data_IF_809608662672
#
_entry.id   IF_809608662672
#
_cell.length_a   1.000
_cell.length_b   1.000
_cell.length_c   1.000
_cell.angle_alpha   90.00
_cell.angle_beta   90.00
_cell.angle_gamma   90.00
#
_symmetry.space_group_name_H-M   'P 1'
#
loop_
_entity.id
_entity.type
_entity.pdbx_description
1 polymer ?
#
# COMPACT_ATOMS: atom_id res chain seq x y z
N UNK A 1 16.26 1.24 3.19
CA UNK A 1 15.54 0.31 2.34
C UNK A 1 16.14 -1.44 2.83
N UNK A 2 15.09 -2.36 2.45
CA UNK A 2 14.71 -3.80 3.00
C UNK A 2 14.79 -4.28 2.50
N UNK A 3 14.61 -5.70 1.89
CA UNK A 3 14.48 -6.79 1.15
C UNK A 3 14.08 -8.19 1.89
N UNK A 4 12.92 -8.32 1.51
CA UNK A 4 12.48 -10.18 1.89
C UNK A 4 11.99 -10.69 0.82
N UNK A 5 12.30 -11.82 0.47
CA UNK A 5 12.05 -13.09 -0.52
C UNK A 5 11.05 -14.10 -0.17
N UNK A 6 9.92 -14.67 -0.20
CA UNK A 6 9.57 -15.94 0.76
C UNK A 6 9.06 -16.43 -0.31
N UNK A 7 9.16 -17.86 -0.11
CA UNK A 7 8.21 -18.88 -1.44
C UNK A 7 6.68 -18.63 -0.55
N UNK A 8 5.95 -18.16 -1.52
CA UNK A 8 4.71 -18.09 -1.17
C UNK A 8 3.73 -19.56 -0.76
N UNK A 9 4.31 -20.77 -1.21
CA UNK A 9 3.45 -22.32 -0.88
C UNK A 9 4.22 -22.74 0.15
N UNK A 10 4.79 -22.55 1.35
CA UNK A 10 5.27 -23.19 2.48
C UNK A 10 6.11 -21.99 3.45
N UNK A 11 6.16 -20.77 2.66
CA UNK A 11 6.74 -19.41 4.19
C UNK A 11 8.17 -19.42 4.05
N UNK A 12 8.77 -20.08 3.29
CA UNK A 12 10.54 -20.33 3.37
C UNK A 12 11.15 -19.09 3.17
N UNK A 13 12.35 -18.11 3.53
CA UNK A 13 12.79 -17.29 3.34
C UNK A 13 13.88 -17.87 3.03
N UNK A 14 13.83 -17.70 1.28
CA UNK A 14 14.99 -17.24 0.22
C UNK A 14 15.85 -16.30 0.71
N UNK A 15 15.37 -15.24 0.79
CA UNK A 15 16.39 -14.22 0.93
C UNK A 15 16.01 -12.78 1.83
N UNK A 16 17.21 -12.37 2.49
CA UNK A 16 16.42 -11.43 3.47
C UNK A 16 17.85 -10.18 3.83
N UNK A 17 17.36 -8.87 3.24
CA UNK A 17 18.35 -7.88 3.92
C UNK A 17 17.91 -7.02 4.60
N UNK A 18 17.85 -6.37 5.88
CA UNK A 18 17.92 -5.88 6.54
C UNK A 18 17.90 -3.83 5.92
N UNK A 19 19.15 -3.98 5.95
CA UNK A 19 20.24 -2.40 6.16
C UNK A 19 20.78 -2.68 4.42
N UNK A 20 21.14 -1.42 4.05
CA UNK A 20 22.12 -1.19 3.38
C UNK A 20 23.27 -2.12 3.24
N UNK A 21 24.10 -1.65 4.59
CA UNK A 21 25.55 -2.00 4.99
C UNK A 21 25.44 -2.34 6.57
N UNK A 22 25.48 -3.44 6.87
CA UNK A 22 25.46 -4.36 8.74
C UNK A 22 26.33 -3.40 9.46
N UNK A 23 27.21 -3.25 8.96
CA UNK A 23 28.32 -2.38 9.61
C UNK A 23 28.77 -0.81 9.80
N UNK A 24 27.80 -0.06 9.01
CA UNK A 24 27.96 1.44 8.95
C UNK A 24 26.84 1.97 10.12
N UNK A 25 27.68 2.37 10.83
CA UNK A 25 27.22 3.08 11.96
C UNK A 25 26.57 4.43 12.08
N UNK A 26 26.80 4.79 10.87
CA UNK A 26 26.03 6.22 10.48
C UNK A 26 24.80 6.33 10.10
N UNK A 27 24.30 4.83 9.37
CA UNK A 27 22.68 4.70 9.20
C UNK A 27 22.19 3.71 9.97
N UNK A 28 22.61 3.25 11.17
CA UNK A 28 22.13 2.46 11.95
C UNK A 28 21.95 1.08 11.17
N UNK A 29 23.16 0.25 10.48
CA UNK A 29 23.44 -0.48 9.43
C UNK A 29 22.87 -1.97 10.09
N UNK A 30 23.09 -1.94 11.74
CA UNK A 30 22.55 -3.42 12.57
C UNK A 30 20.51 -3.43 12.55
N UNK A 31 20.25 -2.11 12.06
CA UNK A 31 18.66 -2.28 12.16
C UNK A 31 18.13 -2.57 10.92
N UNK A 32 17.41 -3.86 11.46
CA UNK A 32 17.08 -4.42 10.45
C UNK A 32 15.59 -4.15 9.70
N UNK A 33 15.11 -3.29 8.88
CA UNK A 33 13.96 -2.72 8.33
C UNK A 33 12.73 -3.50 7.79
N UNK A 34 13.10 -4.91 7.57
CA UNK A 34 12.40 -6.09 7.37
C UNK A 34 11.41 -6.45 8.25
N UNK A 35 11.46 -5.90 9.35
CA UNK A 35 10.75 -6.58 10.69
C UNK A 35 10.04 -5.21 11.11
N UNK A 36 10.31 -3.92 10.75
CA UNK A 36 9.79 -2.88 11.09
C UNK A 36 8.90 -2.00 10.40
N UNK A 37 7.30 -1.52 11.62
CA UNK A 37 6.22 -1.26 11.55
C UNK A 37 6.93 -0.32 10.45
N UNK A 38 6.16 -0.03 9.21
CA UNK A 38 6.01 1.21 8.46
C UNK A 38 4.73 1.24 7.61
N UNK A 39 4.34 2.45 7.29
CA UNK A 39 2.86 2.44 6.35
C UNK A 39 3.11 1.89 5.12
N UNK A 40 2.67 0.91 4.37
CA UNK A 40 2.62 0.30 3.09
C UNK A 40 1.97 1.16 1.56
N UNK A 41 1.42 2.47 2.44
CA UNK A 41 1.02 2.97 1.11
C UNK A 41 0.29 2.66 -0.14
N UNK A 42 -0.01 2.81 -1.00
CA UNK A 42 -0.60 2.06 -2.11
C UNK A 42 -0.27 0.76 -2.28
N UNK A 43 0.34 0.20 -1.88
CA UNK A 43 0.75 -1.67 -1.97
C UNK A 43 -0.26 -2.16 -1.15
N UNK A 44 -1.06 -1.37 -0.07
CA UNK A 44 -1.86 -2.13 0.65
C UNK A 44 -3.28 -2.32 -0.17
N UNK A 45 -3.18 -1.50 -1.38
CA UNK A 45 -4.42 -1.81 -2.29
C UNK A 45 -5.31 -2.76 -3.02
N UNK A 46 -3.84 -3.48 -3.17
CA UNK A 46 -4.93 -5.56 -3.26
C UNK A 46 -5.65 -5.96 -2.40
N UNK A 47 -5.01 -5.86 -0.91
CA UNK A 47 -6.36 -5.91 -0.13
C UNK A 47 -7.97 -5.66 -0.31
N UNK A 48 -7.70 -4.90 -0.06
CA UNK A 48 -9.12 -3.68 -0.44
C UNK A 48 -9.92 -4.44 -1.25
N UNK A 49 -8.92 -4.53 -2.44
CA UNK A 49 -9.79 -4.92 -3.87
C UNK A 49 -10.11 -6.29 -3.58
N UNK A 50 -9.38 -7.19 -2.85
CA UNK A 50 -9.49 -8.59 -2.57
C UNK A 50 -11.15 -8.71 -1.44
N UNK A 51 -11.36 -7.75 -1.11
CA UNK A 51 -12.39 -7.50 -0.05
C UNK A 51 -13.90 -7.38 -0.75
N UNK A 52 -13.34 -6.16 -1.78
CA UNK A 52 -14.17 -5.86 -2.83
C UNK A 52 -14.76 -7.01 -3.65
N UNK A 53 -14.06 -7.89 -4.49
CA UNK A 53 -14.19 -9.02 -4.78
C UNK A 53 -14.76 -10.02 -4.16
N UNK A 54 -14.54 -10.27 -2.59
CA UNK A 54 -15.40 -11.30 -2.00
C UNK A 54 -17.28 -10.71 -1.57
N UNK A 55 -16.82 -9.41 -1.85
CA UNK A 55 -18.52 -8.83 -1.89
C UNK A 55 -19.44 -8.87 -3.19
N UNK A 56 -18.52 -9.19 -4.26
CA UNK A 56 -19.42 -10.07 -5.75
C UNK A 56 -18.58 -8.39 -6.89
N UNK A 57 -18.15 -7.39 -6.36
CA UNK A 57 -17.38 -6.84 -7.39
C UNK A 57 -16.33 -7.78 -8.29
N UNK A 58 -16.46 -7.17 -9.34
CA UNK A 58 -15.21 -8.08 -10.60
C UNK A 58 -15.02 -7.15 -11.30
N UNK A 59 -13.61 -6.93 -11.83
CA UNK A 59 -12.56 -6.46 -12.92
C UNK A 59 -13.21 -5.16 -13.22
N UNK A 60 -14.57 -5.53 -13.98
CA UNK A 60 -15.43 -4.72 -15.32
C UNK A 60 -15.90 -3.62 -14.42
N UNK A 61 -16.44 -3.80 -12.76
CA UNK A 61 -17.21 -3.15 -12.38
C UNK A 61 -16.90 -1.34 -12.56
N UNK A 62 -18.08 -1.22 -13.26
CA UNK A 62 -17.82 0.75 -13.13
C UNK A 62 -17.65 1.13 -11.56
N UNK A 63 -16.62 2.44 -11.34
CA UNK A 63 -16.70 2.92 -10.06
C UNK A 63 -16.24 4.22 -10.53
N UNK A 64 -16.56 5.36 -9.55
CA UNK A 64 -16.64 7.02 -10.23
C UNK A 64 -15.46 7.26 -9.36
N UNK A 65 -14.33 7.44 -10.00
CA UNK A 65 -13.09 8.57 -9.97
C UNK A 65 -13.51 9.76 -9.93
N UNK A 66 -13.98 10.62 -8.53
CA UNK A 66 -14.35 11.87 -8.44
C UNK A 66 -14.30 12.46 -6.69
N UNK A 67 -13.88 13.94 -7.03
CA UNK A 67 -13.61 14.47 -5.87
C UNK A 67 -14.98 14.06 -4.39
N UNK A 68 -14.21 13.48 -3.44
CA UNK A 68 -15.59 12.92 -2.27
C UNK A 68 -14.98 13.11 -0.79
N UNK A 69 -15.22 14.19 -0.22
CA UNK A 69 -14.95 13.98 1.49
C UNK A 69 -15.81 13.11 2.27
N UNK A 70 -15.04 12.78 2.68
CA UNK A 70 -15.18 11.17 3.79
C UNK A 70 -15.84 12.19 4.98
N UNK A 71 -15.58 13.05 5.38
CA UNK A 71 -15.77 13.65 6.81
C UNK A 71 -14.62 14.14 7.50
N UNK A 72 -14.93 14.50 8.83
CA UNK A 72 -13.61 14.91 9.83
C UNK A 72 -12.59 13.80 9.84
N UNK A 73 -11.38 14.26 9.71
CA UNK A 73 -10.45 12.74 9.84
C UNK A 73 -9.54 13.04 10.86
N UNK A 74 -9.86 13.82 12.03
CA UNK A 74 -9.91 13.50 13.61
C UNK A 74 -8.99 14.90 13.43
N UNK A 75 -8.40 15.24 12.38
CA UNK A 75 -7.20 16.84 12.42
C UNK A 75 -8.20 17.75 13.22
N UNK A 76 -9.52 18.07 12.60
CA UNK A 76 -10.26 19.18 12.79
C UNK A 76 -10.31 19.72 11.21
N UNK A 77 -10.01 19.15 10.33
CA UNK A 77 -9.82 19.18 9.01
C UNK A 77 -10.91 17.51 8.51
N UNK A 78 -11.18 18.29 7.10
CA UNK A 78 -12.11 16.99 6.49
C UNK A 78 -11.19 16.18 5.66
N UNK A 79 -11.32 15.09 5.56
CA UNK A 79 -10.59 14.20 4.41
C UNK A 79 -11.47 13.96 2.78
N UNK A 80 -10.34 14.69 1.95
CA UNK A 80 -10.74 15.37 0.86
C UNK A 80 -9.41 14.31 -0.10
N UNK A 81 -9.35 13.06 0.18
CA UNK A 81 -8.34 12.44 -0.67
C UNK A 81 -7.81 13.13 -2.39
N UNK A 82 -6.75 13.14 -2.56
CA UNK A 82 -6.63 13.34 -4.16
C UNK A 82 -5.84 12.53 -4.23
N UNK A 83 -5.74 12.03 -6.27
CA UNK A 83 -4.71 10.84 -6.80
C UNK A 83 -3.64 11.75 -6.72
N UNK A 84 -2.95 10.89 -6.97
CA UNK A 84 -1.25 11.01 -7.42
C UNK A 84 -0.52 12.24 -8.42
N UNK A 85 -1.97 12.22 -9.34
CA UNK A 85 -2.00 13.10 -10.62
C UNK A 85 -2.54 14.27 -10.55
N UNK A 86 -3.30 14.24 -9.49
CA UNK A 86 -3.79 15.86 -8.80
C UNK A 86 -5.71 15.67 -10.13
N UNK A 87 -5.48 14.69 -10.57
CA UNK A 87 -6.68 14.59 -11.87
C UNK A 87 -8.13 13.80 -11.13
N UNK A 88 -9.30 13.77 -11.49
CA UNK A 88 -10.39 12.92 -11.94
C UNK A 88 -10.66 12.19 -12.96
N UNK A 89 -11.10 10.62 -13.12
CA UNK A 89 -11.07 10.51 -14.32
C UNK A 89 -12.73 9.89 -14.68
N UNK A 90 -13.15 10.61 -13.93
CA UNK A 90 -14.58 9.98 -14.06
C UNK A 90 -14.83 8.84 -13.79
N UNK A 91 -16.08 7.95 -15.10
CA UNK A 91 -16.51 6.50 -14.19
C UNK A 91 -15.34 5.57 -15.06
N UNK A 92 -14.91 5.21 -14.26
CA UNK A 92 -13.45 3.84 -14.57
C UNK A 92 -14.09 2.43 -13.95
N UNK A 93 -13.32 1.53 -14.82
CA UNK A 93 -13.27 0.27 -14.29
C UNK A 93 -12.84 -0.11 -13.32
N UNK A 94 -12.69 -1.06 -12.48
CA UNK A 94 -12.46 -1.18 -10.88
C UNK A 94 -10.40 -1.99 -11.35
N UNK A 95 -10.57 -2.24 -12.72
CA UNK A 95 -8.97 -2.78 -13.09
C UNK A 95 -7.96 -1.29 -13.38
N UNK A 96 -9.04 -0.77 -13.88
CA UNK A 96 -7.59 0.71 -14.22
C UNK A 96 -6.81 1.32 -12.98
#
# INVERSE_FOLDING_TARGET
AALVAIDPKNGQILAMVGSKNYFDKSIDGEVNVTMRPRQPGSSFKPFAYAKAFEKGFQPETMVLDAQTNFGPDGSGRNYVPRNYDGRFHGVISMRE
#
